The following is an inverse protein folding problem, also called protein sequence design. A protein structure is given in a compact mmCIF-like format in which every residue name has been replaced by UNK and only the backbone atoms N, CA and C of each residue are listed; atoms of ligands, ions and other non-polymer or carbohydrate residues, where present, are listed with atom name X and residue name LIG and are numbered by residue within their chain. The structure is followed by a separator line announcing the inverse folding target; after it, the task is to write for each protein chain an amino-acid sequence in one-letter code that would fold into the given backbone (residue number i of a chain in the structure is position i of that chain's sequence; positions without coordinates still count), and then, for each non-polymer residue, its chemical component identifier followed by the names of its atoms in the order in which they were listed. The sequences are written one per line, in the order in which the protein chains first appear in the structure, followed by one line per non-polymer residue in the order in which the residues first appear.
data_IF_209475812539
#
_entry.id   IF_209475812539
#
_cell.length_a   1.000
_cell.length_b   1.000
_cell.length_c   1.000
_cell.angle_alpha   90.00
_cell.angle_beta   90.00
_cell.angle_gamma   90.00
#
_symmetry.space_group_name_H-M   'P 1'
#
loop_
_entity.id
_entity.type
_entity.pdbx_description
1 polymer ?
#
# COMPACT_ATOMS: atom_id res chain seq x y z
N UNK A 1 35.11 21.99 -55.20
CA UNK A 1 34.11 22.42 -56.66
C UNK A 1 33.49 21.10 -56.76
N UNK A 2 32.18 20.89 -56.61
CA UNK A 2 31.12 20.00 -57.16
C UNK A 2 29.36 20.18 -56.97
N UNK A 3 28.77 20.93 -57.31
CA UNK A 3 27.57 21.38 -57.31
C UNK A 3 26.81 20.27 -57.65
N UNK A 4 25.95 19.23 -57.15
CA UNK A 4 25.24 18.21 -57.85
C UNK A 4 23.42 18.80 -57.21
N UNK A 5 22.68 18.39 -58.04
CA UNK A 5 21.01 18.99 -57.93
C UNK A 5 20.52 18.54 -56.98
N UNK A 6 19.56 19.45 -56.43
CA UNK A 6 18.36 19.14 -55.78
C UNK A 6 17.50 17.61 -55.78
N UNK A 7 16.90 17.22 -55.06
CA UNK A 7 15.94 16.09 -55.34
C UNK A 7 14.74 16.45 -54.24
N UNK A 8 13.69 16.39 -54.48
CA UNK A 8 12.41 17.22 -53.97
C UNK A 8 11.74 15.87 -53.26
N UNK A 9 11.09 16.43 -51.86
CA UNK A 9 10.93 15.77 -50.77
C UNK A 9 10.44 16.80 -50.12
N UNK A 10 9.18 17.46 -50.05
CA UNK A 10 7.87 17.82 -48.93
C UNK A 10 7.78 16.68 -48.03
N UNK A 11 8.40 17.00 -46.54
CA UNK A 11 8.00 16.57 -45.56
C UNK A 11 8.70 16.87 -44.19
N UNK A 12 7.63 17.78 -44.07
CA UNK A 12 7.85 18.40 -42.38
C UNK A 12 8.61 17.90 -41.26
N UNK A 13 9.69 18.04 -41.27
CA UNK A 13 10.47 17.96 -40.43
C UNK A 13 10.36 17.95 -38.95
N UNK A 14 9.49 16.75 -38.45
CA UNK A 14 8.92 17.08 -36.79
C UNK A 14 10.22 16.65 -35.74
N UNK A 15 10.79 16.81 -35.20
CA UNK A 15 11.56 16.56 -33.97
C UNK A 15 11.81 15.37 -33.38
N UNK A 16 12.41 13.77 -33.60
CA UNK A 16 11.87 12.71 -32.92
C UNK A 16 12.28 13.41 -31.53
N UNK A 17 11.42 13.70 -30.66
CA UNK A 17 11.12 13.64 -29.58
C UNK A 17 11.36 12.37 -28.50
N UNK A 18 13.13 12.54 -28.26
CA UNK A 18 13.25 10.88 -27.35
C UNK A 18 12.16 11.36 -25.91
N UNK A 19 11.42 10.29 -26.21
CA UNK A 19 11.01 10.54 -24.72
C UNK A 19 11.27 8.96 -24.51
N UNK A 20 12.41 9.06 -23.05
CA UNK A 20 12.84 7.99 -22.62
C UNK A 20 11.96 8.19 -21.26
N UNK A 21 10.84 7.18 -21.32
CA UNK A 21 9.95 7.12 -20.36
C UNK A 21 10.81 6.83 -19.12
N UNK A 22 10.91 7.44 -18.27
CA UNK A 22 11.46 6.97 -17.17
C UNK A 22 10.22 6.20 -16.35
N UNK A 23 11.21 5.12 -15.90
CA UNK A 23 9.89 3.98 -15.04
C UNK A 23 9.27 4.70 -13.68
N UNK A 24 8.29 5.46 -14.35
CA UNK A 24 7.30 5.91 -13.41
C UNK A 24 6.33 4.75 -13.74
N UNK A 25 6.05 3.66 -12.77
CA UNK A 25 5.27 2.51 -12.51
C UNK A 25 3.93 3.85 -11.35
N UNK A 26 2.98 4.23 -12.66
CA UNK A 26 1.78 5.15 -11.91
C UNK A 26 1.48 3.40 -10.90
N UNK A 27 1.67 3.36 -9.64
CA UNK A 27 1.03 2.71 -8.52
C UNK A 27 -0.58 3.06 -8.79
N UNK A 28 -1.14 2.95 -10.05
CA UNK A 28 -2.69 2.99 -9.61
C UNK A 28 -2.97 2.11 -8.13
N UNK A 29 -3.20 2.63 -7.19
CA UNK A 29 -3.72 2.75 -5.78
C UNK A 29 -5.17 2.49 -6.45
N UNK A 30 -5.51 1.36 -6.93
CA UNK A 30 -7.22 0.91 -6.80
C UNK A 30 -8.00 1.45 -5.61
N UNK A 31 -8.57 1.99 -5.62
CA UNK A 31 -9.65 2.18 -3.99
C UNK A 31 -9.95 0.92 -3.80
N UNK A 32 -9.34 0.55 -2.70
CA UNK A 32 -9.43 -0.74 -2.52
C UNK A 32 -11.34 -0.67 -1.87
N UNK A 33 -11.91 -1.38 -2.98
CA UNK A 33 -13.79 -0.75 -2.95
C UNK A 33 -14.47 -1.81 -1.98
N UNK A 34 -14.65 -0.88 -0.37
CA UNK A 34 -15.08 -1.70 0.37
C UNK A 34 -16.31 -2.35 -0.42
N UNK A 35 -16.90 -3.71 0.32
CA UNK A 35 -17.86 -4.22 -0.22
C UNK A 35 -19.00 -3.84 -0.15
N UNK A 36 -19.79 -4.37 -0.86
CA UNK A 36 -21.72 -3.58 -0.95
C UNK A 36 -22.07 -3.48 0.34
N UNK A 37 -21.68 -5.09 1.16
CA UNK A 37 -22.22 -5.04 2.41
C UNK A 37 -22.06 -4.11 3.85
N UNK A 38 -20.69 -3.54 3.32
CA UNK A 38 -20.18 -2.22 4.14
C UNK A 38 -21.25 -0.60 3.83
N UNK A 39 -21.66 -0.62 2.85
CA UNK A 39 -22.28 0.79 2.72
C UNK A 39 -23.76 -0.26 3.01
N UNK A 40 -24.53 -0.83 2.70
CA UNK A 40 -25.73 -1.49 3.14
C UNK A 40 -25.59 -1.32 4.74
N UNK A 41 -24.79 -2.25 5.34
CA UNK A 41 -24.89 -1.91 7.28
C UNK A 41 -24.82 -0.48 7.26
N UNK A 42 -23.97 0.39 6.63
CA UNK A 42 -23.50 1.86 7.71
C UNK A 42 -24.87 2.73 7.15
N UNK A 43 -25.80 2.45 5.55
CA UNK A 43 -27.02 2.92 5.86
C UNK A 43 -28.14 2.17 6.57
N UNK A 44 -28.17 1.15 6.62
CA UNK A 44 -29.09 0.45 7.85
C UNK A 44 -28.79 0.61 9.17
N UNK A 45 -27.91 1.55 9.42
CA UNK A 45 -27.36 1.69 11.00
C UNK A 45 -26.44 0.60 12.21
N UNK A 46 -25.97 -0.14 10.79
CA UNK A 46 -25.58 -1.68 11.71
C UNK A 46 -24.10 -1.00 12.34
N UNK A 47 -23.78 -1.54 13.20
CA UNK A 47 -22.45 -1.00 13.87
C UNK A 47 -21.51 -1.66 13.54
N UNK A 48 -20.49 -1.32 12.78
CA UNK A 48 -19.23 -1.72 12.13
C UNK A 48 -18.36 -1.59 13.20
N UNK A 49 -17.68 -2.75 13.28
CA UNK A 49 -16.84 -3.23 13.93
C UNK A 49 -15.68 -2.44 13.74
N UNK A 50 -14.41 -2.18 14.63
CA UNK A 50 -12.93 -1.44 14.36
C UNK A 50 -11.87 -2.29 14.04
N UNK A 51 -11.24 -2.43 13.41
CA UNK A 51 -9.79 -3.21 13.64
C UNK A 51 -8.75 -2.74 14.67
N UNK A 52 -8.83 -3.47 15.13
CA UNK A 52 -7.59 -3.37 16.47
C UNK A 52 -6.19 -2.68 15.89
N UNK A 53 -5.89 -3.05 14.19
CA UNK A 53 -4.50 -3.02 13.95
C UNK A 53 -4.80 -1.44 13.31
N UNK A 54 -5.76 -1.04 12.58
CA UNK A 54 -5.38 -0.15 11.68
C UNK A 54 -6.89 0.81 11.96
N UNK A 55 -7.86 0.54 12.56
CA UNK A 55 -8.80 1.28 13.16
C UNK A 55 -9.87 1.55 12.41
N UNK A 56 -9.98 0.58 11.41
CA UNK A 56 -10.57 0.88 9.80
C UNK A 56 -12.11 -0.20 10.14
N UNK A 57 -13.40 0.80 9.98
CA UNK A 57 -14.48 -0.03 10.44
C UNK A 57 -14.36 -0.74 9.10
N UNK A 58 -15.42 -2.27 9.95
CA UNK A 58 -15.40 -3.40 8.65
C UNK A 58 -16.72 -4.11 9.65
N UNK A 59 -17.33 -5.07 7.90
CA UNK A 59 -18.12 -5.80 8.46
C UNK A 59 -17.91 -7.05 9.17
N UNK A 60 -18.24 -7.53 10.62
CA UNK A 60 -17.38 -8.59 11.10
C UNK A 60 -18.53 -9.74 10.45
N UNK A 61 -17.52 -10.79 10.01
CA UNK A 61 -18.41 -12.18 9.62
C UNK A 61 -18.69 -13.32 10.27
N UNK A 62 -18.55 -12.78 11.41
CA UNK A 62 -18.70 -13.74 12.94
C UNK A 62 -18.70 -12.79 14.31
N UNK A 63 -18.98 -13.26 15.56
CA UNK A 63 -18.87 -12.78 16.78
C UNK A 63 -17.58 -12.38 17.13
N UNK A 64 -16.18 -13.68 16.76
CA UNK A 64 -15.10 -13.06 17.55
C UNK A 64 -14.14 -12.73 16.94
N UNK A 65 -14.44 -11.85 15.25
CA UNK A 65 -13.57 -10.82 14.31
C UNK A 65 -13.14 -10.39 14.65
N UNK A 66 -11.54 -9.75 15.24
CA UNK A 66 -11.57 -8.48 15.76
C UNK A 66 -10.57 -7.44 14.65
N UNK A 67 -10.09 -8.23 13.37
CA UNK A 67 -9.39 -7.39 12.55
C UNK A 67 -9.81 -7.68 11.10
N UNK A 68 -10.06 -6.77 10.57
CA UNK A 68 -10.72 -6.52 9.02
C UNK A 68 -10.34 -7.32 7.97
N UNK A 69 -9.23 -7.88 8.43
CA UNK A 69 -8.31 -9.28 7.35
C UNK A 69 -7.10 -9.67 7.80
N UNK A 70 -6.74 -11.06 7.11
CA UNK A 70 -5.99 -12.00 7.71
C UNK A 70 -4.49 -11.03 8.02
N UNK A 71 -4.21 -10.05 7.26
CA UNK A 71 -2.87 -9.27 6.63
C UNK A 71 -3.12 -8.20 8.31
N UNK A 72 -4.12 -7.88 8.55
CA UNK A 72 -4.05 -7.08 9.87
C UNK A 72 -3.70 -8.25 11.25
N UNK A 73 -4.82 -9.29 10.90
CA UNK A 73 -4.54 -10.25 12.19
C UNK A 73 -2.75 -10.24 12.22
N UNK A 74 -2.16 -11.13 11.22
CA UNK A 74 -0.52 -11.48 10.76
C UNK A 74 0.01 -9.92 11.47
N UNK A 75 -0.29 -8.99 10.84
CA UNK A 75 0.27 -7.25 11.44
C UNK A 75 0.52 -7.36 13.28
N UNK A 76 -0.63 -7.76 13.81
CA UNK A 76 -0.58 -7.93 15.21
C UNK A 76 0.05 -8.52 15.71
N UNK A 77 0.10 -10.22 15.42
CA UNK A 77 1.01 -11.15 15.69
C UNK A 77 2.49 -10.40 16.07
N UNK A 78 2.65 -10.23 14.52
CA UNK A 78 4.75 -9.55 14.45
C UNK A 78 4.65 -8.80 15.35
N UNK A 79 3.59 -7.42 15.58
CA UNK A 79 3.97 -6.47 16.60
C UNK A 79 4.29 -7.18 18.22
N UNK A 80 3.09 -7.74 18.67
CA UNK A 80 3.25 -8.87 19.47
C UNK A 80 5.06 -9.42 20.07
N UNK A 81 5.34 -10.41 18.63
CA UNK A 81 6.54 -11.17 18.85
C UNK A 81 7.79 -9.75 18.64
N UNK A 82 7.62 -8.72 18.41
CA UNK A 82 8.20 -7.47 18.00
C UNK A 82 8.50 -6.82 20.01
N UNK A 83 7.52 -6.67 20.17
CA UNK A 83 7.08 -6.66 22.03
C UNK A 83 7.59 -7.33 22.84
N UNK A 84 7.86 -8.34 22.56
CA UNK A 84 8.19 -9.43 23.32
C UNK A 84 9.54 -9.72 23.40
N UNK A 85 10.56 -9.51 22.04
CA UNK A 85 11.69 -9.37 21.84
C UNK A 85 12.33 -8.30 22.22
N UNK A 86 11.91 -7.36 22.50
CA UNK A 86 12.15 -5.89 23.04
C UNK A 86 12.44 -6.25 24.40
N UNK A 87 11.36 -6.62 25.27
CA UNK A 87 10.99 -6.60 26.41
C UNK A 87 12.20 -7.60 26.94
N UNK A 88 12.35 -8.28 26.31
CA UNK A 88 13.47 -9.58 26.67
C UNK A 88 15.26 -8.96 26.39
N UNK A 89 15.38 -8.47 25.46
CA UNK A 89 16.16 -7.74 25.20
C UNK A 89 16.66 -6.19 26.23
N UNK A 90 15.67 -5.68 26.67
CA UNK A 90 15.82 -4.75 27.58
C UNK A 90 16.15 -5.13 28.86
N UNK A 91 15.20 -6.16 29.49
CA UNK A 91 15.53 -7.18 30.67
C UNK A 91 17.14 -7.79 30.68
N UNK A 92 17.56 -7.80 29.07
CA UNK A 92 18.90 -8.62 29.47
C UNK A 92 19.98 -7.57 29.18
N UNK A 93 19.77 -6.21 29.22
CA UNK A 93 20.84 -4.73 29.26
C UNK A 93 20.60 -4.39 30.41
N UNK A 94 19.38 -4.43 31.19
CA UNK A 94 19.37 -3.97 32.22
C UNK A 94 19.65 -5.04 33.44
N UNK A 95 20.03 -6.33 33.18
CA UNK A 95 21.13 -6.98 34.30
C UNK A 95 22.16 -6.58 33.79
N UNK A 96 22.64 -6.16 32.67
CA UNK A 96 23.95 -6.05 32.21
C UNK A 96 24.81 -4.77 32.95
N UNK A 97 23.50 -4.03 33.42
CA UNK A 97 24.47 -2.48 33.87
C UNK A 97 24.13 -2.69 35.35
N UNK A 98 23.95 -3.85 36.25
CA UNK A 98 23.43 -3.81 37.71
C UNK A 98 24.65 -4.58 37.80
N UNK A 99 25.55 -5.42 37.22
CA UNK A 99 26.87 -6.13 37.11
C UNK A 99 28.43 -5.44 36.81
#
# INVERSE_FOLDING_TARGET
MQRDKARSGDAYALPRASFEQAGNSVVTIEPRTRPRIYYENLFNGVELAKCEMCDRPFTKNGNAQKFCGPDCAKAKKRADDNDRYRARKNSQIEKSLEA
#
